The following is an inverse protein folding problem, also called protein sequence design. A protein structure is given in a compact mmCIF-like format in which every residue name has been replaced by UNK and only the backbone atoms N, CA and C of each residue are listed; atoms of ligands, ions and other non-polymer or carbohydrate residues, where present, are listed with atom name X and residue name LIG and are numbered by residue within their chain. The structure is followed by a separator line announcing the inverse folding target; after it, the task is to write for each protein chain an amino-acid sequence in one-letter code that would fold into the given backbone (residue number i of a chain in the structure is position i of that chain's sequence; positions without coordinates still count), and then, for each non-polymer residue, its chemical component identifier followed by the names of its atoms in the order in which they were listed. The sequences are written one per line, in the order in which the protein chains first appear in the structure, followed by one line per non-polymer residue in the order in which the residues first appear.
data_IF_990397362290
#
_entry.id   IF_990397362290
#
_cell.length_a   1.000
_cell.length_b   1.000
_cell.length_c   1.000
_cell.angle_alpha   90.00
_cell.angle_beta   90.00
_cell.angle_gamma   90.00
#
_symmetry.space_group_name_H-M   'P 1'
#
loop_
_entity.id
_entity.type
_entity.pdbx_description
1 polymer ?
#
# COMPACT_ATOMS: atom_id res chain seq x y z
N UNK A 1 -8.10 -1.89 -17.03
CA UNK A 1 -7.34 -2.13 -15.70
C UNK A 1 -7.91 -3.41 -14.95
N UNK A 2 -6.72 -3.85 -13.71
CA UNK A 2 -6.63 -5.23 -13.27
C UNK A 2 -6.25 -5.00 -11.92
N UNK A 3 -7.04 -6.49 -11.20
CA UNK A 3 -7.16 -6.36 -9.82
C UNK A 3 -5.91 -6.64 -8.38
N UNK A 4 -6.11 -5.96 -7.89
CA UNK A 4 -4.44 -6.38 -6.81
C UNK A 4 -4.84 -6.85 -5.71
N UNK A 5 -4.24 -7.52 -4.63
CA UNK A 5 -4.02 -7.09 -3.44
C UNK A 5 -2.81 -7.03 -3.04
N UNK A 6 -2.77 -5.75 -2.28
CA UNK A 6 -1.77 -5.29 -1.78
C UNK A 6 -1.27 -4.80 -0.19
N UNK A 7 -0.02 -5.02 0.19
CA UNK A 7 -0.12 -5.26 1.55
C UNK A 7 1.04 -4.23 1.48
N UNK A 8 1.03 -2.93 2.57
CA UNK A 8 1.26 -1.63 3.30
C UNK A 8 1.72 -2.35 4.73
N UNK A 9 2.97 -2.36 5.18
CA UNK A 9 3.71 -2.03 6.38
C UNK A 9 3.94 -0.92 6.70
N UNK A 10 3.28 -0.59 8.17
CA UNK A 10 3.64 1.00 8.16
C UNK A 10 4.74 0.77 9.48
N UNK A 11 6.33 1.37 9.72
CA UNK A 11 6.85 1.67 10.82
C UNK A 11 6.92 2.36 11.33
N UNK A 12 7.45 2.63 12.39
CA UNK A 12 8.47 3.68 12.79
C UNK A 12 9.82 3.79 12.23
N UNK A 13 10.26 4.98 12.49
CA UNK A 13 12.15 5.90 12.45
C UNK A 13 11.89 6.42 13.72
N UNK A 14 13.27 6.03 13.19
CA UNK A 14 14.18 6.63 14.29
C UNK A 14 14.82 8.07 14.23
N UNK A 15 15.69 8.88 14.87
CA UNK A 15 15.83 10.21 14.81
C UNK A 15 17.04 10.45 13.60
N UNK A 16 17.35 9.25 12.77
CA UNK A 16 18.17 9.34 11.59
C UNK A 16 17.47 8.85 10.14
N UNK A 17 15.84 8.67 10.74
CA UNK A 17 15.14 8.34 9.37
C UNK A 17 14.96 6.67 8.96
N UNK A 18 15.57 6.38 9.80
CA UNK A 18 15.96 4.35 9.84
C UNK A 18 14.74 3.63 10.32
N UNK A 19 14.13 2.91 9.24
CA UNK A 19 13.34 1.67 10.62
C UNK A 19 13.68 1.30 11.59
N UNK A 20 12.69 1.87 12.70
CA UNK A 20 12.84 1.10 13.65
C UNK A 20 11.53 0.51 14.46
N UNK A 21 10.90 0.09 14.19
CA UNK A 21 9.82 -1.40 14.67
C UNK A 21 8.66 -1.25 13.42
N UNK A 22 8.18 -2.10 13.74
CA UNK A 22 6.94 -2.27 13.07
C UNK A 22 5.38 -1.85 13.67
N UNK A 23 4.10 -1.23 13.01
CA UNK A 23 3.18 -0.70 13.84
C UNK A 23 2.08 -1.60 13.33
N UNK A 24 1.96 -1.96 12.09
CA UNK A 24 0.68 -2.26 11.65
C UNK A 24 1.11 -3.26 10.11
N UNK A 25 0.10 -4.16 9.20
CA UNK A 25 -0.06 -4.44 8.51
C UNK A 25 -1.11 -4.11 8.05
N UNK A 26 -1.75 -3.64 6.65
CA UNK A 26 -3.14 -2.86 5.96
C UNK A 26 -2.44 -3.82 4.44
N UNK A 27 -3.72 -4.06 4.50
CA UNK A 27 -4.26 -4.78 3.30
C UNK A 27 -5.24 -3.75 2.08
N UNK A 28 -4.82 -3.65 1.07
CA UNK A 28 -5.33 -2.53 0.53
C UNK A 28 -5.89 -3.17 -0.90
N UNK A 29 -6.90 -3.32 -1.15
CA UNK A 29 -7.90 -3.50 -2.34
C UNK A 29 -7.45 -2.57 -3.21
N UNK A 30 -6.83 -3.16 -4.60
CA UNK A 30 -6.45 -1.98 -5.78
C UNK A 30 -6.80 -2.20 -7.15
N UNK A 31 -7.22 -1.40 -7.65
CA UNK A 31 -7.44 -1.54 -8.82
C UNK A 31 -6.36 -0.37 -9.91
N UNK A 32 -5.49 -1.42 -10.60
CA UNK A 32 -5.04 -0.69 -11.40
C UNK A 32 -4.32 -1.16 -12.72
N UNK A 33 -3.73 -0.20 -13.39
CA UNK A 33 -3.04 -0.87 -15.03
C UNK A 33 -2.17 -2.08 -14.94
N UNK A 34 -1.30 -1.95 -13.97
CA UNK A 34 0.01 -2.81 -13.80
C UNK A 34 0.38 -3.17 -12.39
N UNK A 35 1.44 -3.75 -11.97
CA UNK A 35 1.61 -3.87 -10.47
C UNK A 35 2.45 -3.47 -10.04
N UNK A 36 2.99 -2.28 -10.63
CA UNK A 36 3.73 -1.10 -10.17
C UNK A 36 3.14 0.11 -10.22
N UNK A 37 1.94 0.18 -10.47
CA UNK A 37 1.07 1.11 -10.57
C UNK A 37 -0.11 0.92 -9.36
N UNK A 38 -0.18 -0.58 -9.21
CA UNK A 38 -1.26 -1.20 -8.04
C UNK A 38 -0.26 -1.01 -6.56
N UNK A 39 1.31 -1.05 -6.38
CA UNK A 39 1.95 -0.70 -5.95
C UNK A 39 2.10 0.79 -5.06
N UNK A 40 2.07 1.19 -6.14
CA UNK A 40 2.29 3.23 -5.81
C UNK A 40 1.02 3.57 -5.17
N UNK A 41 -0.40 3.20 -5.88
CA UNK A 41 -1.50 3.81 -5.38
C UNK A 41 -1.77 3.24 -3.80
N UNK A 42 -1.55 2.30 -3.47
CA UNK A 42 -2.17 1.78 -2.26
C UNK A 42 -1.20 2.07 -1.32
N UNK A 43 0.32 2.12 -1.65
CA UNK A 43 0.94 3.12 -0.70
C UNK A 43 1.19 4.36 -0.43
N UNK A 44 0.14 5.27 -1.00
CA UNK A 44 -0.27 6.61 -1.27
C UNK A 44 -1.29 6.51 -0.42
N UNK A 45 -2.41 5.94 -1.04
CA UNK A 45 -3.55 5.84 0.06
C UNK A 45 -3.46 5.63 1.54
N UNK A 46 -2.37 4.47 1.55
CA UNK A 46 -1.82 4.14 3.12
C UNK A 46 -1.50 5.56 3.72
N UNK A 47 -0.82 6.26 3.31
CA UNK A 47 -0.54 7.79 3.88
C UNK A 47 -1.24 8.29 3.27
N UNK A 48 -0.28 9.95 4.36
CA UNK A 48 -1.73 11.04 4.20
C UNK A 48 -1.15 11.91 3.35
N UNK A 49 -1.28 10.89 2.03
CA UNK A 49 -1.40 12.16 0.58
C UNK A 49 0.17 12.16 -0.03
N UNK A 50 1.30 11.24 0.92
CA UNK A 50 2.41 11.27 0.85
C UNK A 50 2.91 10.91 -0.61
N UNK A 51 3.98 10.87 -1.07
CA UNK A 51 4.43 10.69 -2.40
C UNK A 51 5.09 9.43 -2.30
N UNK A 52 4.96 8.68 -2.93
CA UNK A 52 5.39 7.05 -3.39
C UNK A 52 6.63 6.87 -4.21
N UNK A 53 7.61 6.50 -3.69
CA UNK A 53 8.98 6.46 -4.06
C UNK A 53 9.59 5.08 -4.14
N UNK A 54 10.47 4.84 -5.08
CA UNK A 54 11.53 3.39 -4.77
C UNK A 54 12.12 3.13 -3.90
N UNK A 55 11.89 2.20 -2.89
CA UNK A 55 12.49 1.59 -2.00
C UNK A 55 14.14 1.84 -2.61
N UNK A 56 14.97 2.42 -2.22
CA UNK A 56 16.47 2.25 -2.34
C UNK A 56 17.08 0.86 -1.77
N UNK A 57 16.49 0.48 -0.75
CA UNK A 57 16.59 -1.10 -0.04
C UNK A 57 15.83 -2.26 -0.66
N UNK A 58 14.72 -1.78 -1.24
CA UNK A 58 14.33 -3.19 -2.09
C UNK A 58 13.37 -1.94 -3.15
N UNK A 59 14.50 -2.23 -4.47
CA UNK A 59 14.17 -1.51 -5.58
C UNK A 59 12.83 -2.21 -6.32
N UNK A 60 12.19 -2.88 -6.17
CA UNK A 60 11.56 -3.31 -6.32
C UNK A 60 10.07 -2.91 -5.89
N UNK A 61 10.28 -2.98 -4.33
CA UNK A 61 8.94 -2.36 -3.46
C UNK A 61 9.05 -0.07 -3.84
N UNK A 62 7.77 -0.03 -3.29
CA UNK A 62 7.71 1.00 -3.35
C UNK A 62 7.51 1.95 -1.76
N UNK A 63 7.75 2.98 -1.66
CA UNK A 63 7.60 3.36 -0.10
C UNK A 63 7.29 4.85 0.01
N UNK A 64 6.18 5.30 0.95
CA UNK A 64 5.96 6.57 1.51
C UNK A 64 6.36 7.15 2.69
N UNK A 65 7.94 7.36 2.94
CA UNK A 65 8.19 8.11 4.44
C UNK A 65 8.12 9.60 4.69
N UNK A 66 7.61 9.60 5.37
CA UNK A 66 7.10 11.04 6.50
C UNK A 66 7.54 10.84 7.39
N UNK A 67 9.25 11.87 7.25
CA UNK A 67 10.04 11.92 7.96
C UNK A 67 9.83 12.46 9.23
N UNK A 68 8.95 13.96 9.29
CA UNK A 68 8.32 14.77 10.15
C UNK A 68 7.34 14.11 10.94
N UNK A 69 6.79 13.03 10.73
CA UNK A 69 6.01 12.16 11.63
C UNK A 69 6.56 11.01 12.05
N UNK A 70 7.84 10.79 12.07
CA UNK A 70 8.48 9.63 12.39
C UNK A 70 7.96 8.12 11.93
N UNK A 71 7.10 8.69 10.20
CA UNK A 71 6.72 7.06 9.66
C UNK A 71 7.13 6.92 8.37
N UNK A 72 6.68 5.38 8.16
CA UNK A 72 7.24 4.79 6.61
C UNK A 72 6.21 3.51 5.95
N UNK A 73 6.02 4.09 5.28
CA UNK A 73 4.68 2.95 4.86
C UNK A 73 5.26 2.11 3.44
N UNK A 74 5.60 0.79 3.83
CA UNK A 74 6.13 0.12 2.34
C UNK A 74 5.14 -0.87 2.40
N UNK A 75 5.35 -1.02 0.87
CA UNK A 75 4.66 -1.99 0.00
C UNK A 75 5.77 -3.23 -0.01
N UNK A 76 4.75 -4.13 0.60
CA UNK A 76 5.41 -5.97 1.12
C UNK A 76 5.05 -7.38 -0.04
N UNK A 77 4.19 -6.93 -0.22
CA UNK A 77 3.23 -7.90 -1.29
C UNK A 77 2.60 -6.97 -2.69
N UNK A 78 2.40 -7.47 -3.56
CA UNK A 78 1.63 -7.10 -4.29
C UNK A 78 1.10 -8.41 -5.17
N UNK A 79 0.08 -8.77 -5.40
CA UNK A 79 -0.61 -9.96 -6.21
C UNK A 79 -1.63 -9.96 -6.99
N UNK A 80 -1.61 -9.83 -8.35
CA UNK A 80 -2.35 -9.76 -9.29
C UNK A 80 -3.78 -11.08 -9.06
N UNK A 81 -4.89 -11.01 -8.80
CA UNK A 81 -6.04 -11.43 -8.77
C UNK A 81 -7.12 -11.40 -9.61
N UNK A 82 -8.26 -12.45 -9.38
CA UNK A 82 -9.50 -12.69 -10.23
C UNK A 82 -10.52 -11.25 -9.41
N UNK A 83 -11.11 -11.03 -10.38
CA UNK A 83 -12.52 -10.01 -9.65
C UNK A 83 -13.52 -10.67 -8.71
N UNK A 84 -13.64 -11.73 -8.69
CA UNK A 84 -14.04 -12.62 -7.63
C UNK A 84 -13.40 -12.28 -6.52
N UNK A 85 -12.26 -13.01 -6.53
CA UNK A 85 -11.20 -12.49 -5.59
C UNK A 85 -11.13 -11.37 -4.94
N UNK A 86 -10.97 -10.50 -5.57
CA UNK A 86 -11.23 -9.12 -5.18
C UNK A 86 -12.09 -8.98 -4.00
N UNK A 87 -13.34 -9.51 -5.00
CA UNK A 87 -14.68 -8.96 -4.35
C UNK A 87 -15.01 -9.08 -2.59
N UNK A 88 -14.39 -10.77 -2.62
CA UNK A 88 -14.14 -11.26 -0.90
C UNK A 88 -13.43 -10.45 -0.67
N UNK A 89 -12.24 -10.35 -0.76
CA UNK A 89 -11.01 -9.96 0.09
C UNK A 89 -11.42 -8.52 0.28
N UNK A 90 -12.16 -7.66 -0.68
CA UNK A 90 -12.68 -6.38 -0.27
C UNK A 90 -13.66 -6.26 0.90
N UNK A 91 -14.67 -7.12 0.60
CA UNK A 91 -15.56 -7.30 1.56
C UNK A 91 -15.09 -7.58 3.25
N UNK A 92 -13.71 -8.57 2.97
CA UNK A 92 -13.37 -8.89 4.68
C UNK A 92 -12.33 -7.55 5.19
N UNK A 93 -12.14 -6.71 4.16
CA UNK A 93 -11.03 -5.87 4.48
C UNK A 93 -11.60 -4.48 5.22
N UNK A 94 -12.48 -4.02 4.41
CA UNK A 94 -13.00 -2.85 4.21
C UNK A 94 -14.81 -3.10 5.30
N UNK A 95 -14.92 -4.09 5.18
CA UNK A 95 -16.75 -4.43 5.39
C UNK A 95 -17.11 -3.96 4.89
N UNK A 96 -18.68 -4.74 5.08
CA UNK A 96 -19.54 -5.09 4.13
C UNK A 96 -19.58 -3.54 3.08
N UNK A 97 -19.72 -2.20 5.06
CA UNK A 97 -20.51 -1.09 3.92
C UNK A 97 -19.82 0.21 3.71
N UNK A 98 -18.48 0.26 3.74
CA UNK A 98 -17.54 1.07 3.02
C UNK A 98 -17.24 1.00 1.49
N UNK A 99 -17.10 -0.31 0.94
CA UNK A 99 -16.53 -0.92 -0.26
C UNK A 99 -15.06 -0.13 -0.71
N UNK A 100 -14.32 0.54 0.32
CA UNK A 100 -13.33 1.14 -0.04
C UNK A 100 -12.26 0.45 -0.76
N UNK A 101 -11.35 1.24 -2.01
CA UNK A 101 -10.71 0.33 -2.71
C UNK A 101 -9.65 1.68 -3.35
N UNK A 102 -8.12 1.53 -3.63
CA UNK A 102 -7.60 2.20 -3.91
C UNK A 102 -7.80 2.22 -5.43
N UNK A 103 -8.24 3.18 -6.35
CA UNK A 103 -8.27 2.87 -8.12
C UNK A 103 -7.19 4.29 -8.41
N UNK A 104 -6.20 3.62 -9.47
CA UNK A 104 -5.26 4.83 -10.10
C UNK A 104 -6.03 5.39 -11.01
N UNK A 105 -6.57 6.72 -11.02
CA UNK A 105 -6.74 7.75 -11.46
C UNK A 105 -6.09 7.55 -13.11
N UNK A 106 -6.53 7.97 -14.54
CA UNK A 106 -5.78 7.78 -15.52
C UNK A 106 -5.42 8.82 -15.47
#
# INVERSE_FOLDING_TARGET
MKYFMVNVKLYTLDEKGVENGTITTTHVPTIAKDSLSAKACAVVWQSDGGIATIDNQRPEDFVCIEKERGYSWVVTRCIEVTQEEFDIFRSITSGISENAYCKQED
#
